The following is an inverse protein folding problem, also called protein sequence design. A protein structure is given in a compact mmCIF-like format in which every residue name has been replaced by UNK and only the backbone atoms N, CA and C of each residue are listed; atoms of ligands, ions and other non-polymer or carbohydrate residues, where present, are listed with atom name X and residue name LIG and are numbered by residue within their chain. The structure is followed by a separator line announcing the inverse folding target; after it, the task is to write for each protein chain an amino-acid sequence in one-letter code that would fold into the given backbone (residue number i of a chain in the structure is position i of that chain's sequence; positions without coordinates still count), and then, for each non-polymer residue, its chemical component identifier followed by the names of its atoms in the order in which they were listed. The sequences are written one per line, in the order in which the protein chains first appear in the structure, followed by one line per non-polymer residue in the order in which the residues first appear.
data_IF_156180441165
#
_entry.id   IF_156180441165
#
_cell.length_a   1.000
_cell.length_b   1.000
_cell.length_c   1.000
_cell.angle_alpha   90.00
_cell.angle_beta   90.00
_cell.angle_gamma   90.00
#
_symmetry.space_group_name_H-M   'P 1'
#
loop_
_entity.id
_entity.type
_entity.pdbx_description
1 polymer ?
#
# COMPACT_ATOMS: atom_id res chain seq x y z
N UNK A 1 -9.54 20.36 74.40
CA UNK A 1 -8.79 21.13 73.53
C UNK A 1 -9.18 20.43 72.79
N UNK A 2 -9.92 20.74 71.25
CA UNK A 2 -10.69 20.43 70.19
C UNK A 2 -10.57 21.13 68.91
N UNK A 3 -9.37 20.87 68.15
CA UNK A 3 -9.00 21.15 66.32
C UNK A 3 -9.72 21.86 66.06
N UNK A 4 -8.93 23.09 65.49
CA UNK A 4 -8.42 23.92 64.78
C UNK A 4 -8.13 23.89 63.48
N UNK A 5 -8.40 22.36 62.84
CA UNK A 5 -7.93 22.03 62.06
C UNK A 5 -9.10 21.89 60.25
N UNK A 6 -10.32 22.03 60.87
CA UNK A 6 -11.66 21.88 59.99
C UNK A 6 -11.25 23.24 59.22
N UNK A 7 -11.67 24.50 59.52
CA UNK A 7 -11.80 25.45 59.02
C UNK A 7 -10.58 25.47 57.84
N UNK A 8 -9.62 24.78 57.52
CA UNK A 8 -8.36 25.10 56.67
C UNK A 8 -8.97 24.20 54.94
N UNK A 9 -9.07 22.91 55.39
CA UNK A 9 -9.43 22.17 55.07
C UNK A 9 -10.67 22.20 53.79
N UNK A 10 -11.67 22.61 54.93
CA UNK A 10 -12.85 23.07 54.00
C UNK A 10 -12.63 24.66 53.15
N UNK A 11 -11.73 25.37 52.99
CA UNK A 11 -11.53 26.33 52.35
C UNK A 11 -10.86 26.14 51.29
N UNK A 12 -10.14 24.73 51.35
CA UNK A 12 -9.23 24.06 49.76
C UNK A 12 -10.22 23.63 49.44
N UNK A 13 -10.94 23.25 49.84
CA UNK A 13 -12.21 22.46 49.04
C UNK A 13 -13.01 23.21 48.50
N UNK A 14 -13.10 24.26 49.02
CA UNK A 14 -13.98 25.37 48.22
C UNK A 14 -13.22 26.17 47.13
N UNK A 15 -11.95 26.56 47.18
CA UNK A 15 -10.94 26.78 46.16
C UNK A 15 -11.08 26.36 45.15
N UNK A 16 -10.68 24.41 45.40
CA UNK A 16 -10.73 23.49 44.18
C UNK A 16 -12.07 23.30 43.33
N UNK A 17 -13.05 23.41 44.25
CA UNK A 17 -14.42 23.40 43.01
C UNK A 17 -14.74 24.52 42.72
N UNK A 18 -14.28 25.67 42.88
CA UNK A 18 -14.53 26.91 42.01
C UNK A 18 -13.34 26.83 41.43
N UNK A 19 -12.03 26.35 41.28
CA UNK A 19 -11.08 26.10 40.01
C UNK A 19 -11.52 25.14 39.24
N UNK A 20 -12.38 24.20 38.97
CA UNK A 20 -12.60 23.40 38.57
C UNK A 20 -14.38 23.59 38.06
N UNK A 21 -15.30 24.83 38.27
CA UNK A 21 -16.39 25.23 38.13
C UNK A 21 -15.63 26.13 36.96
N UNK A 22 -14.20 27.25 37.20
CA UNK A 22 -13.50 28.10 36.12
C UNK A 22 -13.38 27.81 35.07
N UNK A 23 -12.55 26.38 35.23
CA UNK A 23 -12.44 25.38 33.69
C UNK A 23 -13.15 25.08 33.48
N UNK A 24 -14.75 24.64 33.79
CA UNK A 24 -15.90 24.07 33.27
C UNK A 24 -16.26 25.17 32.41
N UNK A 25 -16.51 26.17 32.75
CA UNK A 25 -16.96 27.51 32.44
C UNK A 25 -16.12 27.84 31.09
N UNK A 26 -14.64 27.66 31.17
CA UNK A 26 -14.02 28.25 30.18
C UNK A 26 -14.14 27.32 29.19
N UNK A 27 -14.18 25.74 28.99
CA UNK A 27 -14.23 24.63 28.44
C UNK A 27 -15.56 25.23 27.94
N UNK A 28 -16.24 25.75 28.42
CA UNK A 28 -18.05 26.29 27.69
C UNK A 28 -18.20 27.60 27.30
N UNK A 29 -16.97 28.24 27.43
CA UNK A 29 -16.97 29.92 26.85
C UNK A 29 -16.02 29.62 25.63
N UNK A 30 -14.94 29.12 26.01
CA UNK A 30 -14.13 28.60 24.43
C UNK A 30 -15.32 28.31 23.09
N UNK A 31 -15.95 29.42 22.74
CA UNK A 31 -16.40 28.61 21.43
C UNK A 31 -15.85 27.30 21.06
N UNK A 32 -17.78 26.75 20.77
CA UNK A 32 -17.39 26.01 19.42
C UNK A 32 -16.69 26.52 18.30
N UNK A 33 -16.05 27.22 17.65
CA UNK A 33 -15.65 27.69 16.87
C UNK A 33 -15.79 26.58 15.77
N UNK A 34 -16.77 26.09 15.11
CA UNK A 34 -16.73 24.94 13.85
C UNK A 34 -16.45 26.46 12.74
N UNK A 35 -15.26 27.04 12.71
CA UNK A 35 -14.72 27.03 11.50
C UNK A 35 -14.54 26.10 10.68
N UNK A 36 -15.93 26.07 9.35
CA UNK A 36 -15.83 25.40 8.69
C UNK A 36 -14.45 25.94 8.11
N UNK A 37 -13.13 25.21 8.05
CA UNK A 37 -12.21 25.27 7.74
C UNK A 37 -12.27 24.72 6.50
N UNK A 38 -12.16 25.24 5.11
CA UNK A 38 -12.44 24.61 3.82
C UNK A 38 -10.81 23.68 3.74
N UNK A 39 -11.15 22.66 3.91
CA UNK A 39 -9.71 21.72 4.32
C UNK A 39 -9.70 21.78 2.08
N UNK A 40 -7.84 22.70 2.02
CA UNK A 40 -7.91 22.44 0.93
C UNK A 40 -7.56 21.15 -0.21
N UNK A 41 -8.52 21.32 -1.07
CA UNK A 41 -8.56 19.98 -2.22
C UNK A 41 -7.08 19.82 -2.25
N UNK A 42 -6.15 20.19 -2.45
CA UNK A 42 -4.20 20.15 -2.87
C UNK A 42 -4.00 19.35 -1.16
N UNK A 43 -4.17 19.75 0.07
CA UNK A 43 -3.70 18.84 1.20
C UNK A 43 -4.35 17.51 1.06
N UNK A 44 -5.70 17.31 0.76
CA UNK A 44 -6.58 16.17 0.61
C UNK A 44 -5.69 14.84 -0.29
N UNK A 45 -5.65 15.52 -1.49
CA UNK A 45 -4.77 14.97 -2.35
C UNK A 45 -3.60 14.46 -2.17
N UNK A 46 -2.81 15.69 -1.23
CA UNK A 46 -1.28 15.06 -0.52
C UNK A 46 -1.22 14.01 0.17
N UNK A 47 -2.47 14.26 1.30
CA UNK A 47 -2.64 12.71 2.46
C UNK A 47 -2.84 11.74 1.29
N UNK A 48 -4.19 11.96 -0.09
CA UNK A 48 -4.51 10.48 -0.49
C UNK A 48 -2.87 10.25 -1.17
N UNK A 49 -2.22 10.69 -1.88
CA UNK A 49 -1.03 9.96 -2.44
C UNK A 49 -0.27 9.86 -1.02
N UNK A 50 -0.02 10.16 -0.36
CA UNK A 50 1.15 9.56 0.70
C UNK A 50 0.51 8.14 1.44
N UNK A 51 -0.70 8.35 1.94
CA UNK A 51 -0.88 6.56 2.30
C UNK A 51 -0.99 6.06 1.19
N UNK A 52 -1.50 6.07 -0.01
CA UNK A 52 -1.47 4.83 -1.16
C UNK A 52 -0.06 4.56 -1.40
N UNK A 53 0.97 5.75 -1.36
CA UNK A 53 2.32 5.08 -1.20
C UNK A 53 2.69 3.93 0.06
N UNK A 54 2.08 4.34 1.19
CA UNK A 54 2.01 3.65 2.49
C UNK A 54 1.74 1.98 2.39
N UNK A 55 0.73 2.47 1.96
CA UNK A 55 -0.10 0.89 1.42
C UNK A 55 0.94 0.47 0.50
N UNK A 56 1.18 0.44 -0.56
CA UNK A 56 2.50 0.05 -1.82
C UNK A 56 3.10 -0.62 -0.90
N UNK A 57 3.71 0.15 -0.29
CA UNK A 57 5.28 -0.55 0.58
C UNK A 57 4.86 -1.50 1.06
N UNK A 58 3.80 -1.25 2.17
CA UNK A 58 3.63 -2.16 2.51
C UNK A 58 3.14 -3.73 1.94
N UNK A 59 2.56 -3.74 1.08
CA UNK A 59 2.41 -4.62 -0.13
C UNK A 59 3.13 -5.46 -0.32
N UNK A 60 4.53 -4.73 -0.87
CA UNK A 60 6.10 -5.05 -1.37
C UNK A 60 6.17 -5.63 -0.71
N UNK A 61 6.83 -5.06 0.94
CA UNK A 61 6.97 -6.21 2.18
C UNK A 61 6.14 -6.85 2.02
N UNK A 62 4.84 -7.65 1.85
CA UNK A 62 4.13 -8.74 1.94
C UNK A 62 4.59 -9.52 0.82
N UNK A 63 5.05 -9.42 -0.49
CA UNK A 63 4.82 -9.88 -1.52
C UNK A 63 6.76 -10.46 -1.19
N UNK A 64 7.87 -9.86 -0.42
CA UNK A 64 8.98 -10.12 0.22
C UNK A 64 8.76 -11.17 1.01
N UNK A 65 7.89 -11.84 1.35
CA UNK A 65 7.77 -12.75 2.72
C UNK A 65 7.32 -11.97 3.94
N UNK A 66 7.40 -11.04 4.26
CA UNK A 66 7.10 -10.02 5.16
C UNK A 66 5.77 -10.03 5.83
N UNK A 67 5.48 -9.88 6.93
CA UNK A 67 3.94 -8.89 7.63
C UNK A 67 3.47 -8.07 7.34
N UNK A 68 2.37 -7.97 6.52
CA UNK A 68 1.60 -6.46 5.72
C UNK A 68 1.26 -5.38 6.86
N UNK A 69 0.49 -5.84 8.03
CA UNK A 69 0.22 -5.07 8.65
C UNK A 69 1.11 -4.27 9.77
N UNK A 70 2.08 -5.20 10.13
CA UNK A 70 3.19 -4.81 11.10
C UNK A 70 3.86 -3.82 10.07
N UNK A 71 4.47 -3.64 8.34
CA UNK A 71 4.59 -2.93 7.86
C UNK A 71 3.84 -1.43 7.82
N UNK A 72 2.40 -1.92 7.60
CA UNK A 72 1.47 -0.61 7.71
C UNK A 72 1.52 0.20 8.77
N UNK A 73 1.73 -0.51 9.91
CA UNK A 73 1.52 0.35 11.07
C UNK A 73 2.61 1.01 11.81
N UNK A 74 3.78 0.06 11.43
CA UNK A 74 5.46 0.83 11.40
C UNK A 74 5.35 2.14 10.37
N UNK A 75 4.56 2.28 8.89
CA UNK A 75 4.48 3.57 8.17
C UNK A 75 3.64 4.78 8.85
N UNK A 76 2.67 3.75 9.50
CA UNK A 76 1.47 5.10 9.78
C UNK A 76 2.05 5.88 11.37
N UNK A 77 2.49 4.81 11.71
CA UNK A 77 2.87 5.54 13.13
C UNK A 77 3.93 6.64 12.93
N UNK A 78 5.16 6.48 12.00
CA UNK A 78 5.88 7.52 11.21
C UNK A 78 5.28 8.33 10.90
N UNK A 79 4.37 8.50 10.16
CA UNK A 79 3.55 9.63 9.41
C UNK A 79 2.95 10.23 10.82
N UNK A 80 2.61 9.75 11.72
CA UNK A 80 1.47 10.42 12.84
C UNK A 80 2.82 11.29 13.80
N UNK A 81 3.94 10.58 13.42
CA UNK A 81 5.29 11.60 14.29
C UNK A 81 5.67 12.77 13.80
N UNK A 82 5.06 12.50 12.38
CA UNK A 82 5.87 14.13 11.53
C UNK A 82 4.44 14.82 11.65
N UNK A 83 3.42 14.50 11.00
CA UNK A 83 2.31 15.19 10.91
C UNK A 83 0.90 15.11 12.33
N UNK A 84 0.26 16.03 12.26
CA UNK A 84 -0.43 15.89 13.42
C UNK A 84 -1.99 15.05 12.88
N UNK A 85 -1.75 13.98 13.10
CA UNK A 85 -2.61 13.23 12.49
C UNK A 85 -2.99 12.25 13.62
N UNK A 86 -3.96 11.38 13.55
CA UNK A 86 -4.23 10.27 14.24
C UNK A 86 -4.27 9.62 13.11
N UNK A 87 -4.16 7.99 12.78
CA UNK A 87 -4.43 7.66 11.87
C UNK A 87 -4.80 5.61 12.02
N UNK A 88 -5.63 5.26 12.34
CA UNK A 88 -6.37 3.99 12.61
C UNK A 88 -6.74 3.28 11.24
N UNK A 89 -6.17 1.88 11.21
CA UNK A 89 -6.26 0.58 10.48
C UNK A 89 -7.77 0.35 10.76
N UNK A 90 -8.64 0.67 9.73
CA UNK A 90 -10.51 -0.22 10.19
C UNK A 90 -10.74 -1.34 9.36
N UNK A 91 -10.14 -1.82 8.33
CA UNK A 91 -9.79 -3.05 7.54
C UNK A 91 -9.19 -3.09 6.55
N UNK A 92 -8.42 -4.16 6.22
CA UNK A 92 -7.64 -4.79 5.13
C UNK A 92 -8.36 -6.14 4.58
N UNK A 93 -7.89 -6.06 3.13
CA UNK A 93 -7.50 -7.54 2.59
C UNK A 93 -6.45 -7.52 2.18
N UNK A 94 -5.29 -8.56 1.96
CA UNK A 94 -4.44 -8.90 0.92
C UNK A 94 -4.84 -10.01 0.44
N UNK A 95 -4.40 -10.32 -0.80
CA UNK A 95 -4.42 -11.49 -1.94
C UNK A 95 -3.27 -11.43 -2.41
N UNK A 96 -2.33 -12.80 -2.53
CA UNK A 96 -1.45 -12.69 -3.17
C UNK A 96 -1.81 -14.39 -4.22
N UNK A 97 -1.81 -13.82 -5.17
CA UNK A 97 -2.28 -15.69 -6.18
C UNK A 97 -1.63 -14.88 -7.48
N UNK A 98 -1.25 -16.62 -8.21
CA UNK A 98 -0.56 -16.37 -9.33
C UNK A 98 -1.27 -15.50 -10.53
N UNK A 99 -0.29 -14.50 -10.56
CA UNK A 99 -0.80 -13.50 -11.69
C UNK A 99 -1.65 -12.59 -11.78
N UNK A 100 -2.16 -12.62 -9.91
CA UNK A 100 -2.02 -10.98 -9.29
C UNK A 100 -1.96 -10.96 -7.68
N UNK A 101 -1.36 -9.70 -7.61
CA UNK A 101 -1.14 -9.03 -6.07
C UNK A 101 -2.56 -8.10 -5.98
N UNK A 102 -2.69 -7.77 -4.80
CA UNK A 102 -3.27 -6.58 -4.26
C UNK A 102 -4.05 -6.36 -2.80
N UNK A 103 -4.13 -4.96 -2.29
CA UNK A 103 -4.42 -5.53 -1.23
C UNK A 103 -5.71 -3.71 -1.40
N UNK A 104 -6.19 -4.03 -0.43
CA UNK A 104 -7.70 -3.27 -0.22
C UNK A 104 -7.60 -2.71 1.31
N UNK A 105 -7.60 -1.36 1.44
CA UNK A 105 -7.50 -0.76 3.06
C UNK A 105 -8.25 0.06 2.92
N UNK A 106 -8.86 0.18 4.42
CA UNK A 106 -9.36 1.55 4.82
C UNK A 106 -8.99 2.04 5.90
N UNK A 107 -8.32 3.54 6.00
CA UNK A 107 -7.81 4.08 6.73
C UNK A 107 -9.48 4.99 7.34
N UNK A 108 -9.17 5.51 8.77
CA UNK A 108 -9.80 6.44 9.83
C UNK A 108 -8.44 7.06 9.76
N UNK A 109 -8.77 8.60 9.26
CA UNK A 109 -8.01 9.47 9.69
C UNK A 109 -8.56 10.80 10.43
N UNK A 110 -7.90 10.68 11.85
CA UNK A 110 -8.44 12.19 12.44
C UNK A 110 -7.63 13.31 12.16
N UNK A 111 -7.95 14.23 11.79
CA UNK A 111 -6.95 15.57 11.52
C UNK A 111 -7.00 16.85 12.64
N UNK A 112 -6.06 17.08 13.62
CA UNK A 112 -6.09 17.97 14.43
C UNK A 112 -6.06 19.24 13.61
N UNK A 113 -5.22 19.31 13.28
CA UNK A 113 -5.03 20.85 12.14
C UNK A 113 -6.36 21.40 11.64
N UNK A 114 -7.28 20.56 11.19
CA UNK A 114 -8.80 20.91 10.36
C UNK A 114 -9.62 20.55 11.19
N UNK A 115 -9.55 19.59 12.23
CA UNK A 115 -10.29 19.17 13.16
C UNK A 115 -11.57 18.06 12.93
N UNK A 116 -11.11 17.18 11.63
CA UNK A 116 -11.45 16.29 10.99
C UNK A 116 -11.45 15.14 10.49
N UNK A 117 -12.65 14.38 10.82
CA UNK A 117 -12.37 13.05 9.97
C UNK A 117 -12.47 12.68 9.26
N UNK A 118 -11.85 11.93 8.17
CA UNK A 118 -11.49 11.16 7.17
C UNK A 118 -12.26 9.59 7.14
N UNK A 119 -12.76 9.18 6.00
CA UNK A 119 -12.27 8.00 5.98
C UNK A 119 -11.76 7.54 4.04
N UNK A 120 -10.71 7.10 4.63
CA UNK A 120 -9.90 6.92 3.25
C UNK A 120 -10.06 5.48 2.61
N UNK A 121 -10.75 4.64 1.30
CA UNK A 121 -10.18 3.49 1.30
C UNK A 121 -9.33 3.67 -0.23
N UNK A 122 -8.34 2.19 -0.19
CA UNK A 122 -7.45 2.63 -1.27
C UNK A 122 -7.70 0.93 -1.53
N UNK A 123 -7.20 0.78 -3.21
CA UNK A 123 -6.97 -0.37 -3.89
C UNK A 123 -6.08 0.25 -4.43
N UNK A 124 -4.98 -1.28 -4.10
CA UNK A 124 -3.52 -1.58 -4.55
C UNK A 124 -3.11 -2.38 -5.34
N UNK A 125 -3.96 -2.27 -6.42
CA UNK A 125 -3.01 -4.23 -7.46
C UNK A 125 -2.56 -4.18 -8.85
N UNK A 126 -1.63 -5.21 -8.76
CA UNK A 126 -1.14 -5.47 -10.06
C UNK A 126 -1.22 -7.22 -10.56
N UNK A 127 -2.28 -7.09 -11.56
CA UNK A 127 -1.95 -8.93 -12.39
C UNK A 127 -2.24 -8.61 -13.76
N UNK A 128 -1.49 -9.98 -14.30
CA UNK A 128 -1.82 -10.12 -15.50
C UNK A 128 -2.23 -11.30 -15.87
N UNK A 129 -2.84 -11.31 -17.21
CA UNK A 129 -3.53 -12.22 -17.97
C UNK A 129 -2.38 -12.88 -19.20
N UNK A 130 -1.92 -13.75 -19.36
CA UNK A 130 -1.13 -14.51 -20.69
C UNK A 130 -2.83 -14.57 -21.36
N UNK A 131 -3.06 -13.78 -22.68
CA UNK A 131 -3.46 -14.33 -23.71
C UNK A 131 -2.79 -14.90 -24.46
N UNK A 132 -1.93 -15.09 -25.34
CA UNK A 132 -1.52 -16.06 -26.05
C UNK A 132 -0.08 -16.58 -25.68
N UNK A 133 0.05 -17.92 -26.11
CA UNK A 133 1.48 -18.46 -26.16
C UNK A 133 2.30 -19.02 -26.92
N UNK A 134 3.40 -18.65 -27.89
CA UNK A 134 3.31 -19.57 -28.67
C UNK A 134 4.69 -19.83 -28.88
N UNK A 135 5.54 -21.35 -28.86
CA UNK A 135 6.49 -21.73 -28.99
C UNK A 135 7.10 -23.11 -30.11
N UNK A 136 8.37 -22.21 -30.70
CA UNK A 136 9.09 -22.47 -32.06
C UNK A 136 10.66 -23.32 -31.34
N UNK A 137 10.84 -24.30 -32.18
CA UNK A 137 12.58 -24.24 -31.93
C UNK A 137 13.12 -23.18 -32.34
N UNK A 138 14.41 -23.00 -31.44
CA UNK A 138 15.24 -21.72 -31.92
C UNK A 138 16.43 -21.80 -32.98
N UNK A 139 16.48 -20.73 -33.50
CA UNK A 139 17.60 -21.06 -34.50
C UNK A 139 19.67 -22.31 -34.36
N UNK A 140 19.46 -22.42 -32.56
CA UNK A 140 19.98 -22.70 -31.83
C UNK A 140 19.12 -24.10 -31.31
N UNK A 141 19.27 -25.38 -32.00
CA UNK A 141 17.93 -26.59 -31.73
C UNK A 141 18.14 -27.15 -30.19
N UNK A 142 19.08 -26.73 -29.93
CA UNK A 142 18.76 -26.85 -27.90
C UNK A 142 17.77 -25.37 -27.39
N UNK A 143 17.12 -24.58 -27.69
CA UNK A 143 16.34 -23.85 -26.98
C UNK A 143 15.22 -23.67 -27.97
N UNK A 144 13.78 -23.25 -27.13
CA UNK A 144 13.15 -22.92 -27.34
C UNK A 144 12.72 -21.49 -27.59
N UNK A 145 12.27 -20.37 -28.48
CA UNK A 145 12.17 -19.39 -28.79
C UNK A 145 10.47 -19.33 -28.39
N UNK A 146 10.15 -18.79 -27.23
CA UNK A 146 8.90 -18.42 -26.55
C UNK A 146 8.89 -16.89 -27.05
N UNK A 147 7.48 -16.65 -27.59
CA UNK A 147 6.31 -15.53 -27.81
C UNK A 147 4.70 -15.31 -26.58
N UNK A 148 5.23 -14.51 -25.79
CA UNK A 148 3.87 -14.40 -24.97
C UNK A 148 2.99 -12.97 -25.46
N UNK A 149 1.81 -12.94 -25.64
CA UNK A 149 1.40 -11.73 -25.32
C UNK A 149 0.56 -12.07 -24.06
N UNK A 150 0.77 -10.79 -23.21
CA UNK A 150 0.41 -10.45 -22.01
C UNK A 150 -0.48 -9.54 -21.72
N UNK A 151 -1.77 -9.40 -21.40
CA UNK A 151 -2.80 -8.02 -20.61
C UNK A 151 -2.14 -8.12 -19.33
N UNK A 152 -1.51 -6.80 -18.74
CA UNK A 152 -1.20 -6.51 -17.62
C UNK A 152 -2.30 -5.27 -17.26
N UNK A 153 -3.00 -5.63 -15.89
CA UNK A 153 -4.21 -4.53 -15.33
C UNK A 153 -3.62 -4.90 -14.04
N UNK A 154 -4.08 -3.24 -13.43
CA UNK A 154 -4.08 -3.05 -12.06
C UNK A 154 -4.40 -1.46 -11.97
N UNK A 155 -4.73 -0.70 -10.74
CA UNK A 155 -5.01 0.47 -10.23
C UNK A 155 -4.77 1.52 -11.06
N UNK A 156 -5.47 2.71 -11.65
CA UNK A 156 -4.98 3.52 -13.00
C UNK A 156 -3.55 4.55 -13.04
N UNK A 157 -2.87 3.96 -11.89
CA UNK A 157 -1.76 4.73 -11.68
C UNK A 157 -0.60 3.41 -11.33
N UNK A 158 -0.76 2.23 -11.69
CA UNK A 158 0.23 1.01 -11.86
C UNK A 158 0.79 1.17 -13.38
N UNK A 159 0.02 2.24 -14.54
CA UNK A 159 0.71 2.13 -15.67
C UNK A 159 1.06 3.14 -16.16
N UNK A 160 1.66 3.88 -15.32
CA UNK A 160 2.37 5.47 -15.45
C UNK A 160 3.36 5.41 -16.15
N UNK A 161 3.82 3.91 -16.11
CA UNK A 161 5.29 3.71 -16.54
C UNK A 161 5.32 2.24 -16.96
N UNK A 162 5.90 1.78 -18.30
CA UNK A 162 5.99 0.74 -18.89
C UNK A 162 6.45 -0.26 -17.52
N UNK A 163 5.89 -1.61 -17.33
CA UNK A 163 6.20 -2.68 -16.24
C UNK A 163 7.48 -3.26 -17.07
N UNK A 164 8.03 -3.19 -15.49
CA UNK A 164 9.33 -4.61 -16.26
C UNK A 164 9.06 -6.27 -15.81
N UNK A 165 9.11 -7.01 -17.43
CA UNK A 165 9.41 -7.91 -17.43
C UNK A 165 10.27 -8.95 -16.42
N UNK A 166 10.48 -10.04 -16.14
CA UNK A 166 11.80 -11.14 -15.87
C UNK A 166 10.78 -12.85 -16.15
N UNK A 167 11.84 -13.11 -16.42
CA UNK A 167 11.82 -14.93 -16.73
C UNK A 167 12.62 -15.70 -15.25
N UNK A 168 12.18 -16.22 -14.68
CA UNK A 168 13.42 -17.09 -14.31
C UNK A 168 12.89 -18.89 -14.75
N UNK A 169 13.53 -19.44 -14.87
CA UNK A 169 13.58 -21.13 -14.86
C UNK A 169 14.29 -21.80 -14.11
N UNK A 170 14.32 -22.78 -14.04
CA UNK A 170 15.24 -24.03 -13.26
C UNK A 170 16.13 -25.11 -14.20
N UNK A 171 17.47 -25.06 -14.29
CA UNK A 171 18.36 -26.32 -15.25
C UNK A 171 19.56 -26.34 -14.71
N UNK A 172 19.77 -27.99 -14.26
CA UNK A 172 20.56 -28.82 -13.82
C UNK A 172 20.43 -28.35 -12.07
N UNK A 173 19.88 -28.17 -11.41
CA UNK A 173 19.73 -27.61 -10.35
C UNK A 173 20.36 -25.91 -10.24
N UNK A 174 19.92 -25.40 -10.71
CA UNK A 174 20.65 -23.68 -11.27
C UNK A 174 19.53 -23.03 -11.24
N UNK A 175 18.92 -21.89 -10.94
CA UNK A 175 17.92 -20.81 -11.46
C UNK A 175 18.63 -19.70 -11.83
N UNK A 176 18.21 -19.67 -13.58
CA UNK A 176 18.69 -18.84 -14.36
C UNK A 176 17.37 -17.54 -14.15
N UNK A 177 17.97 -16.77 -14.24
CA UNK A 177 17.01 -15.23 -14.33
C UNK A 177 17.48 -13.97 -15.24
N UNK A 178 16.25 -13.47 -16.24
CA UNK A 178 16.72 -12.39 -17.00
C UNK A 178 15.44 -12.02 -17.37
N UNK A 179 15.61 -10.82 -17.87
CA UNK A 179 14.14 -9.54 -18.48
C UNK A 179 14.54 -9.51 -20.09
N UNK A 180 13.61 -10.46 -20.32
CA UNK A 180 13.14 -10.60 -21.42
C UNK A 180 12.80 -9.03 -22.57
N UNK A 181 13.34 -9.04 -23.65
CA UNK A 181 12.94 -8.21 -24.78
C UNK A 181 11.14 -7.86 -24.95
N UNK A 182 10.66 -6.84 -23.97
CA UNK A 182 9.18 -6.21 -24.54
C UNK A 182 8.76 -5.19 -25.23
N UNK A 183 7.78 -5.91 -25.80
CA UNK A 183 7.11 -4.78 -26.58
C UNK A 183 5.69 -4.53 -26.39
N UNK A 184 5.29 -2.95 -26.18
CA UNK A 184 3.96 -2.41 -25.67
C UNK A 184 3.01 -2.81 -27.18
N UNK A 185 1.94 -3.31 -26.83
CA UNK A 185 0.91 -3.15 -27.30
C UNK A 185 -0.33 -1.83 -27.59
N UNK A 186 -1.39 -1.80 -27.53
CA UNK A 186 -2.18 -1.10 -27.18
C UNK A 186 -2.95 -1.58 -25.95
N UNK A 187 -3.66 -0.62 -24.83
CA UNK A 187 -4.41 -0.89 -24.13
C UNK A 187 -3.48 -1.99 -22.90
N UNK A 188 -2.33 -1.49 -22.57
CA UNK A 188 -2.04 -2.35 -21.35
C UNK A 188 -1.25 -4.25 -21.86
N UNK A 189 -1.58 -4.32 -23.28
CA UNK A 189 -0.45 -5.07 -24.03
C UNK A 189 0.44 -5.11 -24.00
N UNK A 190 0.92 -6.65 -23.79
CA UNK A 190 2.20 -6.62 -24.19
C UNK A 190 3.09 -7.91 -25.05
N UNK A 191 4.04 -7.80 -25.95
CA UNK A 191 4.50 -8.86 -26.50
C UNK A 191 5.83 -9.42 -26.06
N UNK A 192 6.04 -10.17 -25.50
CA UNK A 192 7.38 -10.47 -24.52
C UNK A 192 8.15 -11.70 -25.37
N UNK A 193 9.51 -11.65 -25.90
CA UNK A 193 9.90 -12.49 -26.82
C UNK A 193 11.06 -12.86 -25.99
N UNK A 194 11.61 -14.06 -25.34
CA UNK A 194 12.68 -15.08 -25.04
C UNK A 194 13.15 -16.12 -25.21
N UNK A 195 13.93 -16.95 -25.19
CA UNK A 195 14.56 -18.06 -25.25
C UNK A 195 14.84 -19.17 -24.03
N UNK A 196 14.36 -20.13 -24.11
CA UNK A 196 14.76 -20.92 -23.42
C UNK A 196 15.51 -22.61 -23.55
N UNK A 197 16.03 -22.89 -22.59
CA UNK A 197 16.64 -24.61 -22.96
C UNK A 197 15.43 -25.55 -23.59
N UNK A 198 15.25 -26.14 -24.29
CA UNK A 198 14.43 -27.23 -24.88
C UNK A 198 13.64 -27.60 -23.73
N UNK A 199 15.02 -28.45 -22.59
CA UNK A 199 14.73 -29.46 -21.42
C UNK A 199 13.82 -28.69 -20.43
N UNK A 200 13.67 -26.83 -20.55
CA UNK A 200 13.09 -26.62 -19.51
C UNK A 200 11.36 -26.45 -19.83
N UNK A 201 10.71 -27.25 -18.91
CA UNK A 201 9.18 -27.71 -19.74
C UNK A 201 8.31 -26.50 -18.50
N UNK A 202 9.17 -25.98 -17.02
CA UNK A 202 8.63 -24.80 -16.47
C UNK A 202 9.52 -23.51 -16.39
N UNK A 203 8.84 -22.87 -16.42
CA UNK A 203 9.56 -21.43 -15.79
C UNK A 203 8.51 -20.39 -15.23
N UNK A 204 8.82 -19.19 -14.64
CA UNK A 204 7.98 -18.17 -13.54
C UNK A 204 8.19 -17.13 -14.65
N UNK A 205 7.08 -16.23 -14.70
CA UNK A 205 6.64 -15.31 -15.40
C UNK A 205 6.25 -13.79 -14.72
N UNK A 206 6.99 -13.08 -14.09
CA UNK A 206 6.78 -11.84 -13.49
C UNK A 206 6.88 -10.41 -13.69
N UNK A 207 5.65 -9.84 -13.59
CA UNK A 207 5.52 -7.91 -13.76
C UNK A 207 5.79 -7.44 -13.05
N UNK A 208 6.87 -6.64 -12.76
CA UNK A 208 7.03 -5.37 -11.98
C UNK A 208 6.71 -4.27 -11.98
N UNK A 209 5.91 -3.37 -11.50
CA UNK A 209 5.26 -1.99 -11.95
C UNK A 209 6.90 -0.85 -11.03
N UNK A 210 6.27 0.99 -11.53
CA UNK A 210 7.14 1.38 -10.92
C UNK A 210 7.08 1.50 -9.46
N UNK A 211 6.34 1.17 -8.96
CA UNK A 211 6.06 1.03 -7.19
C UNK A 211 6.93 0.00 -6.66
N UNK A 212 7.38 -1.08 -7.56
CA UNK A 212 8.06 -2.24 -6.43
C UNK A 212 7.22 -3.16 -6.42
N UNK A 213 6.01 -2.86 -6.85
CA UNK A 213 4.48 -4.42 -7.04
C UNK A 213 4.93 -5.54 -7.89
N UNK A 214 5.41 -6.46 -7.13
CA UNK A 214 5.61 -7.79 -8.21
C UNK A 214 4.76 -8.31 -8.29
N UNK A 215 4.22 -9.21 -9.17
CA UNK A 215 2.90 -10.27 -9.40
C UNK A 215 3.89 -11.30 -10.16
N UNK A 216 3.87 -12.64 -9.77
CA UNK A 216 4.46 -13.79 -10.21
C UNK A 216 3.52 -14.78 -10.45
N UNK A 217 3.67 -15.58 -11.66
CA UNK A 217 2.80 -16.85 -12.24
C UNK A 217 3.68 -17.84 -12.71
N UNK A 218 3.61 -19.04 -12.67
CA UNK A 218 4.36 -20.23 -12.71
C UNK A 218 3.70 -21.00 -13.92
N UNK A 219 4.53 -21.16 -15.24
CA UNK A 219 3.91 -21.81 -16.66
C UNK A 219 4.52 -22.86 -16.90
N UNK A 220 3.57 -23.75 -17.17
CA UNK A 220 4.40 -25.27 -17.98
C UNK A 220 3.87 -24.98 -19.59
N UNK A 221 5.08 -25.92 -20.00
CA UNK A 221 4.54 -26.08 -21.83
C UNK A 221 4.05 -27.31 -22.25
#
# INVERSE_FOLDING_TARGET
MFCKFGCRGQILILFAVLYISLIYQLIYLTPYYRIDIDVPSSYIQALNLIFKRLICDALVHRINGGEFTDRLNLNLHDIMNVYPLIVELSSYTVILKDGYVGASVTLQVYDFKYRCRYTFSYNCCLGFKIVNITTSISYVPTFNDVEMVVEVFGDSEALLKPPTFMVSYIYNGSTFTFYPDSKSLMNGHYVIRFIIPLNVHTFIFSVIDWRGVKCIGQFKF
#
